data_IF_557028542758
#
_entry.id   IF_557028542758
#
_cell.length_a   1.000
_cell.length_b   1.000
_cell.length_c   1.000
_cell.angle_alpha   90.00
_cell.angle_beta   90.00
_cell.angle_gamma   90.00
#
_symmetry.space_group_name_H-M   'P 1'
#
loop_
_entity.id
_entity.type
_entity.pdbx_description
1 polymer ?
#
# COMPACT_ATOMS: atom_id res chain seq x y z
N UNK A 1 -7.50 63.42 5.30
CA UNK A 1 -7.64 62.69 6.12
C UNK A 1 -7.54 61.11 5.64
N UNK A 2 -6.36 60.92 5.70
CA UNK A 2 -5.77 59.93 3.91
C UNK A 2 -4.81 58.40 5.05
N UNK A 3 -5.37 57.76 4.72
CA UNK A 3 -5.05 56.22 5.75
C UNK A 3 -3.96 55.69 5.21
N UNK A 4 -2.65 55.58 5.55
CA UNK A 4 -1.47 54.49 4.67
C UNK A 4 -2.17 53.21 4.88
N UNK A 5 -1.84 52.89 3.68
CA UNK A 5 -2.08 51.32 3.60
C UNK A 5 -0.46 50.39 3.53
N UNK A 6 -0.47 49.83 4.40
CA UNK A 6 0.95 48.98 4.92
C UNK A 6 0.62 47.69 3.62
N UNK A 7 0.92 47.85 2.48
CA UNK A 7 1.34 46.61 1.77
C UNK A 7 2.73 46.32 1.62
N UNK A 8 3.33 45.33 2.66
CA UNK A 8 4.89 45.02 3.19
C UNK A 8 4.26 44.02 1.88
N UNK A 9 5.15 43.84 0.72
CA UNK A 9 5.50 43.18 -0.14
C UNK A 9 6.46 42.00 0.81
N UNK A 10 6.75 40.97 0.80
CA UNK A 10 7.86 40.46 1.10
C UNK A 10 8.12 39.37 -0.45
N UNK A 11 9.15 39.84 -0.63
CA UNK A 11 9.68 39.52 -1.92
C UNK A 11 10.93 38.38 -0.76
N UNK A 12 10.94 37.30 -1.15
CA UNK A 12 12.05 36.47 -0.46
C UNK A 12 12.98 35.79 -1.90
N UNK A 13 14.43 36.46 -1.69
CA UNK A 13 15.50 35.99 -2.53
C UNK A 13 15.69 34.60 -2.43
N UNK A 14 16.31 34.10 -3.87
CA UNK A 14 16.33 32.40 -3.89
C UNK A 14 17.06 32.48 -2.92
N UNK A 15 17.08 30.51 -2.95
CA UNK A 15 17.45 29.81 -2.08
C UNK A 15 19.17 29.76 -1.10
N UNK A 16 20.29 30.28 -2.02
CA UNK A 16 21.34 29.80 -1.95
C UNK A 16 21.73 31.44 -0.79
N UNK A 17 20.58 32.12 -0.65
CA UNK A 17 20.60 33.53 0.03
C UNK A 17 19.89 33.05 1.60
N UNK A 18 19.41 31.56 1.97
CA UNK A 18 18.97 31.48 3.06
C UNK A 18 20.73 31.39 4.27
N UNK A 19 21.54 32.41 4.34
CA UNK A 19 21.87 32.57 5.45
C UNK A 19 21.38 32.62 6.34
N UNK A 20 21.54 31.37 8.05
CA UNK A 20 21.35 31.73 8.98
C UNK A 20 21.46 33.13 9.33
N UNK A 21 20.16 33.91 9.91
CA UNK A 21 20.12 35.14 10.22
C UNK A 21 20.30 35.04 11.66
N UNK A 22 22.42 35.23 11.65
CA UNK A 22 22.81 35.60 13.18
C UNK A 22 22.70 36.63 13.96
N UNK A 23 21.27 36.49 14.43
CA UNK A 23 21.19 36.98 15.46
C UNK A 23 21.33 36.61 16.69
N UNK A 24 22.29 37.54 17.62
CA UNK A 24 22.60 37.12 19.08
C UNK A 24 22.05 37.06 19.92
N UNK A 25 21.35 35.51 20.00
CA UNK A 25 20.30 35.41 20.70
C UNK A 25 20.36 33.91 21.77
N UNK A 26 20.09 34.26 22.47
CA UNK A 26 20.40 32.67 23.56
C UNK A 26 19.67 31.55 23.27
N UNK A 27 20.11 30.91 23.16
CA UNK A 27 19.43 29.45 22.12
C UNK A 27 19.08 28.90 23.89
N UNK A 28 17.31 28.72 23.51
CA UNK A 28 16.65 28.04 24.66
C UNK A 28 15.76 27.27 24.05
N UNK A 29 15.31 25.79 24.36
CA UNK A 29 14.93 25.21 23.84
C UNK A 29 12.89 25.22 22.86
N UNK A 30 12.27 26.11 23.89
CA UNK A 30 11.33 26.76 22.96
C UNK A 30 11.30 27.42 21.91
N UNK A 31 12.90 28.32 21.56
CA UNK A 31 12.97 29.27 20.49
C UNK A 31 13.69 28.29 19.43
N UNK A 32 13.61 27.21 20.17
CA UNK A 32 14.30 26.37 18.48
C UNK A 32 13.30 25.49 17.62
N UNK A 33 11.82 25.20 18.85
CA UNK A 33 10.95 24.59 18.11
C UNK A 33 10.24 25.46 17.35
N UNK A 34 9.92 27.05 17.82
CA UNK A 34 9.40 27.59 16.97
C UNK A 34 9.97 28.40 15.78
N UNK A 35 11.14 28.44 15.58
CA UNK A 35 12.08 28.60 14.54
C UNK A 35 11.85 27.52 13.36
N UNK A 36 11.96 26.49 14.12
CA UNK A 36 11.83 25.38 13.10
C UNK A 36 10.41 24.83 12.50
N UNK A 37 9.02 25.23 12.95
CA UNK A 37 8.42 25.65 12.90
C UNK A 37 8.07 26.55 11.79
N UNK A 38 8.35 27.32 11.81
CA UNK A 38 8.37 28.85 11.38
C UNK A 38 9.28 28.88 9.62
N UNK A 39 10.44 28.32 9.70
CA UNK A 39 10.94 27.70 8.51
C UNK A 39 10.09 26.23 7.69
N UNK A 40 9.31 25.38 8.36
CA UNK A 40 8.22 24.61 8.14
C UNK A 40 7.10 25.12 7.19
N UNK A 41 6.83 26.68 7.87
CA UNK A 41 5.37 26.91 7.53
C UNK A 41 6.01 27.66 6.39
N UNK A 42 7.09 28.54 6.29
CA UNK A 42 7.62 29.27 4.99
C UNK A 42 7.85 28.32 4.19
N UNK A 43 8.72 26.94 3.91
CA UNK A 43 9.11 26.36 3.30
C UNK A 43 7.45 25.69 2.66
N UNK A 44 6.39 25.77 3.68
CA UNK A 44 5.40 25.17 3.22
C UNK A 44 4.35 25.91 2.41
N UNK A 45 4.82 27.58 2.32
CA UNK A 45 3.90 28.51 1.62
C UNK A 45 4.99 28.67 0.48
N UNK A 46 5.83 28.32 0.27
CA UNK A 46 6.61 28.32 -1.17
C UNK A 46 5.83 27.80 -2.22
N UNK A 47 5.29 28.45 -2.88
CA UNK A 47 4.10 27.86 -4.07
C UNK A 47 5.90 27.21 -5.67
N UNK A 48 6.78 27.47 -5.64
CA UNK A 48 7.65 27.07 -6.70
C UNK A 48 8.54 25.90 -6.13
N UNK A 49 8.67 25.67 -4.52
CA UNK A 49 9.36 24.59 -4.24
C UNK A 49 8.25 23.32 -4.11
N UNK A 50 6.64 23.45 -3.91
CA UNK A 50 5.67 23.24 -4.17
C UNK A 50 5.30 22.35 -5.60
N UNK A 51 5.72 23.41 -6.64
CA UNK A 51 5.68 23.21 -8.11
C UNK A 51 7.02 21.79 -8.32
N UNK A 52 8.12 22.34 -8.11
CA UNK A 52 9.48 21.44 -8.45
C UNK A 52 9.49 20.03 -7.55
N UNK A 53 8.77 19.91 -6.36
CA UNK A 53 8.18 18.85 -5.47
C UNK A 53 7.51 17.92 -6.09
N UNK A 54 6.37 18.92 -6.70
CA UNK A 54 5.29 18.02 -7.96
C UNK A 54 5.93 17.39 -9.05
N UNK A 55 6.68 17.55 -9.95
CA UNK A 55 7.68 17.40 -10.43
C UNK A 55 8.35 16.67 -10.07
N UNK A 56 8.95 16.23 -9.24
CA UNK A 56 9.83 15.57 -8.52
C UNK A 56 9.14 13.99 -8.74
N UNK A 57 7.38 14.17 -8.07
CA UNK A 57 6.32 13.10 -7.73
C UNK A 57 5.71 12.73 -8.97
N UNK A 58 6.11 13.64 -9.44
CA UNK A 58 4.37 13.67 -10.63
C UNK A 58 5.69 13.89 -12.27
N UNK A 59 5.13 13.15 -13.09
CA UNK A 59 5.58 13.36 -14.65
C UNK A 59 4.70 14.20 -15.04
N UNK A 60 5.80 15.69 -15.71
CA UNK A 60 5.10 16.60 -16.19
C UNK A 60 4.13 16.51 -17.26
N UNK A 61 2.79 17.18 -17.39
CA UNK A 61 2.16 16.91 -18.57
C UNK A 61 2.59 17.04 -20.01
N UNK A 62 2.36 15.99 -21.03
CA UNK A 62 2.73 15.97 -22.57
C UNK A 62 4.04 15.83 -22.01
N UNK A 63 5.33 14.98 -21.28
CA UNK A 63 6.28 14.06 -21.60
C UNK A 63 5.42 12.95 -22.23
N UNK A 64 6.25 12.40 -23.20
CA UNK A 64 6.28 11.13 -24.38
C UNK A 64 6.82 10.18 -23.40
N UNK A 65 5.81 9.07 -23.00
CA UNK A 65 6.74 7.73 -22.06
C UNK A 65 8.34 7.71 -23.14
N UNK A 66 8.84 7.30 -21.80
CA UNK A 66 10.29 6.70 -22.41
C UNK A 66 9.90 5.90 -23.23
N UNK A 67 10.68 5.67 -24.46
CA UNK A 67 10.40 4.52 -25.47
C UNK A 67 12.06 3.99 -25.56
N UNK A 68 11.86 2.65 -24.76
CA UNK A 68 12.97 2.59 -24.57
C UNK A 68 13.14 0.82 -25.69
N UNK A 69 14.14 0.80 -26.23
CA UNK A 69 14.45 -0.19 -27.90
C UNK A 69 15.46 -1.12 -27.71
N UNK A 70 16.57 -0.57 -26.55
CA UNK A 70 17.67 -1.99 -26.16
C UNK A 70 17.01 -2.53 -24.87
N UNK A 71 17.81 -3.50 -24.70
CA UNK A 71 17.30 -4.45 -23.40
C UNK A 71 18.28 -3.37 -22.33
N UNK A 72 19.59 -2.79 -22.67
CA UNK A 72 20.20 -2.25 -21.37
C UNK A 72 19.37 -0.98 -21.36
N UNK A 73 19.21 -0.21 -22.03
CA UNK A 73 17.79 1.08 -21.37
C UNK A 73 16.73 0.62 -21.01
N UNK A 74 16.51 -0.71 -21.33
CA UNK A 74 15.42 -1.44 -20.46
C UNK A 74 16.30 -1.71 -18.80
N UNK A 75 17.39 -2.41 -18.67
CA UNK A 75 17.24 -2.70 -17.55
C UNK A 75 18.32 -1.07 -16.73
N UNK A 76 18.91 0.00 -17.48
CA UNK A 76 18.83 0.94 -16.37
C UNK A 76 17.65 2.15 -16.06
N UNK A 77 16.61 1.91 -17.20
CA UNK A 77 15.27 2.16 -16.33
C UNK A 77 15.15 1.27 -15.51
N UNK A 78 14.82 0.07 -15.37
CA UNK A 78 14.08 -0.83 -14.40
C UNK A 78 15.30 -0.98 -13.20
N UNK A 79 16.75 -0.86 -13.13
CA UNK A 79 17.61 -0.28 -12.13
C UNK A 79 17.20 1.54 -11.35
N UNK A 80 17.10 2.49 -12.28
CA UNK A 80 17.11 3.85 -11.76
C UNK A 80 15.45 3.49 -10.53
N UNK A 81 14.52 2.86 -11.77
CA UNK A 81 12.42 2.49 -11.07
C UNK A 81 13.52 1.88 -9.30
N UNK A 82 14.49 0.43 -9.39
CA UNK A 82 14.40 -0.08 -8.73
C UNK A 82 15.19 0.51 -7.19
N UNK A 83 15.93 1.26 -7.60
CA UNK A 83 16.42 2.11 -6.44
C UNK A 83 15.63 2.84 -6.25
N UNK A 84 14.75 4.08 -6.39
CA UNK A 84 13.71 4.65 -6.22
C UNK A 84 12.82 4.16 -5.04
N UNK A 85 12.34 2.79 -5.66
CA UNK A 85 11.59 2.12 -4.73
C UNK A 85 11.65 1.45 -3.49
N UNK A 86 13.63 0.73 -3.52
CA UNK A 86 14.08 0.86 -2.75
C UNK A 86 14.56 1.61 -1.23
N UNK A 87 14.69 2.84 -1.88
CA UNK A 87 14.54 4.19 -0.50
C UNK A 87 13.57 4.23 -0.47
N UNK A 88 12.29 4.32 -0.86
CA UNK A 88 11.13 4.93 -0.74
C UNK A 88 10.78 3.67 0.23
N UNK A 89 10.64 2.62 -0.10
CA UNK A 89 10.32 1.50 1.45
C UNK A 89 11.06 1.22 1.97
N UNK A 90 12.84 1.49 2.55
CA UNK A 90 13.16 2.09 3.57
C UNK A 90 12.50 3.10 4.53
N UNK A 91 12.06 4.44 3.59
CA UNK A 91 12.02 5.27 4.86
C UNK A 91 10.71 5.14 4.79
N UNK A 92 9.74 4.06 4.48
CA UNK A 92 8.74 4.00 4.76
C UNK A 92 8.83 2.90 6.41
N UNK A 93 9.10 1.69 6.19
CA UNK A 93 9.70 0.99 7.55
C UNK A 93 10.36 1.41 8.27
N UNK A 94 11.06 2.37 7.79
CA UNK A 94 12.25 2.93 8.97
C UNK A 94 11.50 4.13 9.48
N UNK A 95 10.47 4.76 9.18
CA UNK A 95 9.39 5.80 9.26
C UNK A 95 8.50 5.24 10.73
N UNK A 96 7.97 3.89 10.16
CA UNK A 96 6.98 3.14 11.20
C UNK A 96 7.97 2.74 12.60
N UNK A 97 8.72 2.08 12.22
CA UNK A 97 9.82 1.57 13.04
C UNK A 97 10.13 2.81 14.39
N UNK A 98 10.52 3.93 13.92
CA UNK A 98 10.91 5.27 14.27
C UNK A 98 9.84 6.05 15.18
N UNK A 99 8.51 5.89 14.70
CA UNK A 99 7.23 6.33 15.73
C UNK A 99 6.64 5.46 16.32
N UNK A 100 6.73 3.91 15.99
CA UNK A 100 6.64 3.29 17.42
C UNK A 100 7.70 3.22 18.05
N UNK A 101 9.04 3.68 17.94
CA UNK A 101 10.14 3.58 19.39
C UNK A 101 9.36 5.04 20.19
N UNK A 102 9.15 6.04 19.49
CA UNK A 102 8.47 7.12 20.12
C UNK A 102 7.85 6.84 21.28
N UNK A 103 6.79 6.28 21.17
CA UNK A 103 6.29 5.70 22.29
C UNK A 103 6.51 5.25 23.21
N UNK A 104 7.70 4.41 23.06
CA UNK A 104 8.79 3.25 23.87
C UNK A 104 9.62 4.68 24.89
N UNK A 105 10.35 5.31 24.00
CA UNK A 105 11.83 6.46 24.06
C UNK A 105 11.20 6.87 25.26
N UNK A 106 9.98 7.27 26.07
CA UNK A 106 9.85 8.18 26.97
C UNK A 106 9.99 7.59 28.70
N UNK A 107 9.80 6.12 28.50
CA UNK A 107 10.10 5.42 29.43
C UNK A 107 11.06 4.10 29.35
N UNK A 108 12.41 4.67 28.21
CA UNK A 108 13.52 3.97 28.29
C UNK A 108 14.95 4.85 28.60
N UNK A 109 15.93 4.27 29.38
CA UNK A 109 16.82 5.06 30.05
C UNK A 109 18.21 5.91 28.70
N UNK A 110 18.28 6.88 29.21
CA UNK A 110 18.93 8.03 28.21
C UNK A 110 20.32 7.22 27.69
N UNK A 111 20.81 6.48 27.84
CA UNK A 111 21.76 5.42 27.44
C UNK A 111 21.56 4.26 26.19
N UNK A 112 20.66 4.07 26.42
CA UNK A 112 19.95 3.02 25.16
C UNK A 112 19.35 3.62 23.92
N UNK A 113 18.76 5.03 24.07
CA UNK A 113 18.14 5.97 23.68
C UNK A 113 18.48 5.59 21.71
N UNK A 114 19.90 6.32 21.95
CA UNK A 114 20.51 6.28 20.56
C UNK A 114 20.66 4.74 19.87
N UNK A 115 20.74 3.92 21.15
CA UNK A 115 21.02 2.42 20.10
C UNK A 115 19.93 2.17 19.91
N UNK A 116 18.85 2.33 20.29
CA UNK A 116 17.59 1.93 19.96
C UNK A 116 16.95 2.80 18.75
N UNK A 117 17.18 4.21 18.65
CA UNK A 117 16.94 4.93 17.39
C UNK A 117 17.89 4.26 16.19
N UNK A 118 19.24 4.37 16.38
CA UNK A 118 20.03 3.44 15.39
C UNK A 118 19.07 2.17 15.10
N UNK A 119 18.97 1.26 16.07
CA UNK A 119 18.38 -0.05 15.55
C UNK A 119 17.07 0.11 14.80
N UNK A 120 16.31 1.34 15.37
CA UNK A 120 15.04 1.11 14.38
C UNK A 120 15.20 1.54 13.53
N UNK A 121 15.95 2.60 12.37
CA UNK A 121 15.74 3.16 11.69
C UNK A 121 17.00 2.46 10.78
N UNK A 122 18.02 1.66 11.08
CA UNK A 122 19.18 0.95 10.62
C UNK A 122 19.32 -0.71 10.74
N UNK A 123 17.62 -1.34 10.95
CA UNK A 123 17.26 -2.54 11.63
C UNK A 123 17.07 -3.20 10.08
N UNK A 124 17.59 -4.67 10.06
CA UNK A 124 17.72 -5.25 9.06
C UNK A 124 16.36 -5.67 8.02
N UNK A 125 15.39 -5.52 9.27
CA UNK A 125 13.79 -5.33 9.22
C UNK A 125 13.74 -4.32 7.75
N UNK A 126 14.38 -3.19 8.02
CA UNK A 126 14.58 -2.15 6.64
C UNK A 126 14.84 -1.76 5.58
N UNK A 127 16.31 -2.92 5.32
CA UNK A 127 16.92 -3.13 4.30
C UNK A 127 15.94 -4.22 3.69
N UNK A 128 16.09 -5.69 4.24
CA UNK A 128 14.79 -6.54 3.73
C UNK A 128 13.72 -6.08 2.83
N UNK A 129 12.95 -5.16 3.58
CA UNK A 129 11.51 -4.63 2.94
C UNK A 129 12.23 -3.95 1.44
N UNK A 130 13.23 -3.30 1.68
CA UNK A 130 13.93 -2.13 0.77
C UNK A 130 14.40 -3.27 -0.43
N UNK A 131 14.99 -4.20 -0.02
CA UNK A 131 15.69 -5.06 -1.00
C UNK A 131 14.13 -6.05 -2.06
N UNK A 132 13.51 -6.26 -1.08
CA UNK A 132 12.25 -6.92 -1.54
C UNK A 132 11.30 -5.68 -2.28
N UNK A 133 11.14 -4.39 -2.27
CA UNK A 133 10.26 -3.94 -3.09
C UNK A 133 11.70 -3.55 -3.95
N UNK A 134 12.46 -2.93 -3.94
CA UNK A 134 13.85 -2.96 -4.79
C UNK A 134 13.38 -3.53 -6.27
N UNK A 135 14.13 -5.06 -5.63
CA UNK A 135 14.04 -5.73 -6.26
C UNK A 135 12.80 -6.19 -7.58
N UNK A 136 11.60 -6.40 -6.77
CA UNK A 136 10.35 -6.29 -7.07
C UNK A 136 10.32 -5.56 -8.18
N UNK A 137 10.58 -3.94 -8.17
CA UNK A 137 10.17 -3.03 -8.70
C UNK A 137 10.91 -2.92 -9.81
N UNK A 138 12.43 -3.36 -10.26
CA UNK A 138 13.48 -3.78 -10.71
C UNK A 138 13.04 -5.02 -12.11
N UNK A 139 12.88 -6.19 -11.38
CA UNK A 139 12.51 -7.36 -12.39
C UNK A 139 11.39 -6.75 -13.08
N UNK A 140 10.06 -6.53 -12.43
CA UNK A 140 8.58 -6.03 -13.23
C UNK A 140 9.11 -5.44 -13.78
N UNK A 141 9.83 -3.87 -13.92
CA UNK A 141 9.90 -3.28 -15.14
C UNK A 141 11.19 -3.52 -16.08
N UNK A 142 11.87 -4.31 -15.61
CA UNK A 142 12.55 -5.06 -16.79
C UNK A 142 11.66 -5.92 -17.53
N UNK A 143 11.01 -6.89 -16.79
CA UNK A 143 10.38 -7.91 -18.12
C UNK A 143 9.21 -7.05 -18.36
N UNK A 144 8.83 -6.28 -18.22
CA UNK A 144 7.56 -5.58 -18.81
C UNK A 144 7.89 -4.76 -20.37
N UNK A 145 9.10 -4.02 -20.12
CA UNK A 145 9.50 -3.13 -21.00
C UNK A 145 10.16 -4.53 -21.79
N UNK A 146 11.00 -5.53 -21.73
CA UNK A 146 12.21 -6.37 -22.60
C UNK A 146 11.07 -7.45 -23.19
N UNK A 147 10.14 -8.22 -22.51
CA UNK A 147 9.45 -8.84 -23.17
C UNK A 147 9.13 -8.24 -24.38
N UNK A 148 8.21 -7.39 -24.38
CA UNK A 148 8.02 -6.54 -26.11
C UNK A 148 8.44 -6.35 -26.85
N UNK A 149 10.19 -6.34 -26.83
CA UNK A 149 10.59 -6.47 -28.11
C UNK A 149 11.62 -7.44 -28.81
N UNK A 150 10.94 -8.56 -28.04
CA UNK A 150 10.84 -10.18 -28.32
C UNK A 150 9.91 -10.10 -29.75
N UNK A 151 10.69 -10.08 -30.83
CA UNK A 151 9.73 -10.27 -32.01
C UNK A 151 8.68 -11.59 -32.10
N UNK A 152 7.51 -11.23 -32.83
CA UNK A 152 6.19 -11.50 -32.38
C UNK A 152 6.45 -12.75 -33.08
N UNK A 153 7.36 -12.58 -34.18
CA UNK A 153 7.70 -13.74 -35.19
C UNK A 153 8.06 -15.06 -34.50
N UNK A 154 9.13 -14.72 -33.77
CA UNK A 154 9.64 -15.82 -33.30
C UNK A 154 8.92 -16.27 -31.52
N UNK A 155 7.71 -15.97 -31.40
CA UNK A 155 7.17 -17.17 -30.40
C UNK A 155 6.17 -18.07 -31.26
N UNK A 156 5.81 -18.98 -29.89
CA UNK A 156 5.04 -20.12 -30.88
C UNK A 156 3.44 -19.46 -30.90
N UNK A 157 2.99 -20.26 -31.72
CA UNK A 157 1.42 -19.71 -32.20
C UNK A 157 0.60 -19.63 -31.12
N UNK A 158 0.66 -19.94 -29.63
CA UNK A 158 -0.02 -19.69 -28.42
C UNK A 158 0.18 -18.39 -27.77
N UNK A 159 1.56 -17.91 -27.78
CA UNK A 159 1.96 -16.81 -27.04
C UNK A 159 1.94 -15.45 -28.44
N UNK A 160 1.41 -15.36 -29.10
CA UNK A 160 1.76 -14.36 -30.78
C UNK A 160 0.21 -13.82 -30.21
N UNK A 161 1.03 -12.52 -29.94
CA UNK A 161 -0.08 -11.26 -29.79
C UNK A 161 -0.70 -10.79 -31.29
N UNK A 162 -2.26 -11.27 -31.63
CA UNK A 162 -3.09 -10.55 -32.67
C UNK A 162 -3.05 -9.56 -32.09
N UNK A 163 -3.05 -7.87 -32.71
CA UNK A 163 -3.42 -6.82 -31.74
C UNK A 163 -4.98 -6.98 -32.24
N UNK A 164 -5.69 -6.70 -31.42
CA UNK A 164 -7.45 -6.51 -31.76
C UNK A 164 -7.15 -5.24 -32.51
N UNK A 165 -7.92 -5.52 -33.84
CA UNK A 165 -8.62 -4.76 -35.05
C UNK A 165 -8.67 -3.70 -34.26
N UNK A 166 -8.36 -2.35 -34.23
CA UNK A 166 -8.26 -1.10 -33.78
C UNK A 166 -9.81 -0.78 -33.68
N UNK A 167 -10.59 -1.27 -32.81
CA UNK A 167 -12.52 -0.36 -32.13
C UNK A 167 -12.05 0.75 -31.46
N UNK A 168 -11.96 1.79 -32.93
CA UNK A 168 -12.27 3.31 -31.82
C UNK A 168 -13.12 2.95 -30.63
N UNK A 169 -13.25 2.50 -29.89
CA UNK A 169 -13.71 2.42 -28.72
C UNK A 169 -14.35 4.37 -28.05
N UNK A 170 -14.24 4.97 -28.79
CA UNK A 170 -15.20 6.01 -27.89
C UNK A 170 -15.35 5.59 -26.42
N UNK A 171 -14.76 6.53 -25.46
CA UNK A 171 -14.60 6.37 -24.42
C UNK A 171 -15.83 7.34 -24.02
N UNK A 172 -17.15 7.03 -24.56
CA UNK A 172 -18.15 7.40 -24.02
C UNK A 172 -18.39 7.32 -22.47
N UNK A 173 -18.18 7.88 -21.35
CA UNK A 173 -18.68 7.86 -20.02
C UNK A 173 -19.60 7.59 -20.09
N UNK A 174 -20.27 6.24 -19.39
CA UNK A 174 -21.60 5.87 -18.23
C UNK A 174 -20.51 6.08 -17.25
N UNK A 175 -20.89 6.69 -16.46
CA UNK A 175 -20.30 6.79 -15.25
C UNK A 175 -22.27 5.42 -14.41
N UNK A 176 -21.54 4.06 -14.28
CA UNK A 176 -22.15 3.45 -13.57
C UNK A 176 -21.93 4.08 -11.71
N UNK A 177 -22.46 4.79 -11.36
CA UNK A 177 -22.64 5.54 -9.85
C UNK A 177 -23.00 4.59 -9.10
N UNK A 178 -22.18 3.90 -8.59
CA UNK A 178 -22.14 2.96 -7.36
C UNK A 178 -20.36 2.02 -6.60
N UNK A 179 -19.91 2.81 -6.04
CA UNK A 179 -18.79 2.62 -5.24
C UNK A 179 -18.66 3.50 -4.13
N UNK A 180 -17.87 2.62 -3.39
CA UNK A 180 -17.98 3.16 -1.51
C UNK A 180 -17.77 4.06 -1.21
N UNK A 181 -18.53 5.11 -0.41
CA UNK A 181 -18.82 5.68 0.41
C UNK A 181 -17.65 7.01 0.81
N UNK A 182 -16.36 6.94 0.06
CA UNK A 182 -15.64 8.43 0.44
C UNK A 182 -15.14 8.20 -0.35
N UNK A 183 -15.12 10.01 -0.98
CA UNK A 183 -14.10 10.82 -2.13
C UNK A 183 -15.91 10.99 -3.10
N UNK A 184 -16.96 11.84 -2.59
CA UNK A 184 -17.21 12.76 -3.65
C UNK A 184 -16.33 13.67 -3.65
N UNK A 185 -16.10 13.49 -5.10
CA UNK A 185 -15.48 15.02 -6.01
C UNK A 185 -16.41 16.45 -5.84
N UNK A 186 -16.47 16.99 -4.98
CA UNK A 186 -17.18 18.21 -5.21
C UNK A 186 -16.75 18.67 -6.38
N UNK A 187 -18.23 18.89 -7.02
CA UNK A 187 -17.73 19.32 -8.27
C UNK A 187 -18.49 21.17 -7.86
N UNK A 188 -17.31 21.46 -8.36
CA UNK A 188 -17.48 23.06 -8.57
C UNK A 188 -18.17 23.51 -9.03
N UNK A 189 -19.38 24.10 -8.92
CA UNK A 189 -20.34 24.89 -9.73
C UNK A 189 -19.38 26.38 -9.71
N UNK A 190 -19.33 26.57 -11.01
CA UNK A 190 -18.65 27.48 -11.32
C UNK A 190 -19.14 28.40 -11.86
N UNK A 191 -19.59 30.03 -11.39
CA UNK A 191 -20.69 31.07 -11.66
C UNK A 191 -19.99 31.56 -13.06
N UNK A 192 -20.29 31.81 -14.21
CA UNK A 192 -20.11 32.43 -15.07
C UNK A 192 -18.96 33.21 -15.98
N UNK A 193 -17.85 32.69 -16.23
CA UNK A 193 -16.44 33.41 -16.47
C UNK A 193 -16.17 32.88 -17.72
N UNK A 194 -16.22 33.59 -18.67
CA UNK A 194 -15.83 32.73 -20.05
C UNK A 194 -14.79 32.62 -19.82
N UNK A 195 -13.96 31.48 -20.15
CA UNK A 195 -12.83 31.00 -20.38
C UNK A 195 -12.78 30.33 -21.79
N UNK A 196 -11.65 30.05 -22.35
CA UNK A 196 -11.05 30.13 -23.21
C UNK A 196 -11.92 28.92 -23.78
N UNK A 197 -11.76 28.08 -24.59
CA UNK A 197 -11.96 26.04 -25.28
C UNK A 197 -10.37 26.26 -24.49
N UNK A 198 -10.63 25.49 -23.49
CA UNK A 198 -9.05 24.90 -23.30
C UNK A 198 -8.58 23.37 -24.59
N UNK A 199 -7.75 23.78 -24.88
CA UNK A 199 -7.41 22.82 -25.86
C UNK A 199 -7.54 21.76 -25.42
N UNK A 200 -8.05 20.79 -26.27
CA UNK A 200 -8.20 19.39 -26.14
C UNK A 200 -6.99 18.56 -26.21
N UNK A 201 -7.32 17.80 -24.15
CA UNK A 201 -5.96 17.32 -23.96
C UNK A 201 -5.51 16.30 -24.67
N UNK A 202 -4.01 16.68 -25.51
CA UNK A 202 -3.65 15.74 -26.49
C UNK A 202 -2.64 14.40 -25.63
N UNK A 203 -3.60 13.95 -24.24
CA UNK A 203 -3.01 12.97 -23.61
C UNK A 203 -3.56 11.37 -24.29
N UNK A 204 -3.74 11.65 -25.63
CA UNK A 204 -4.53 9.83 -26.18
C UNK A 204 -2.47 9.08 -25.89
N UNK A 205 -2.92 8.13 -24.73
CA UNK A 205 -1.78 7.62 -24.60
C UNK A 205 -1.63 6.58 -25.67
N UNK A 206 -1.56 6.60 -26.52
CA UNK A 206 -1.31 5.30 -27.82
C UNK A 206 -0.14 4.17 -26.56
N UNK A 207 -0.92 3.41 -26.08
CA UNK A 207 0.02 2.44 -25.10
C UNK A 207 0.48 1.23 -26.55
N UNK A 208 1.72 1.65 -26.60
CA UNK A 208 2.18 0.13 -27.07
C UNK A 208 1.44 -1.46 -27.14
N UNK A 209 0.95 -1.80 -27.92
CA UNK A 209 -0.23 -3.50 -27.97
C UNK A 209 0.93 -4.14 -27.88
N UNK A 210 0.69 -4.39 -26.44
CA UNK A 210 1.50 -5.19 -25.75
C UNK A 210 0.41 -6.43 -24.80
N UNK A 211 1.50 -7.72 -25.43
CA UNK A 211 0.03 -9.47 -25.19
C UNK A 211 0.47 -8.74 -23.49
N UNK A 212 -1.26 -9.74 -22.93
CA UNK A 212 -1.39 -9.65 -21.95
C UNK A 212 -0.65 -10.65 -20.77
N UNK A 213 -0.31 -11.32 -21.41
CA UNK A 213 0.64 -12.88 -20.69
C UNK A 213 1.60 -12.00 -19.95
N UNK A 214 2.65 -10.76 -20.87
CA UNK A 214 3.71 -10.33 -20.24
C UNK A 214 3.34 -9.67 -19.14
N UNK A 215 2.54 -8.89 -19.31
CA UNK A 215 2.55 -8.65 -17.16
C UNK A 215 2.19 -9.86 -16.09
N UNK A 216 1.67 -11.04 -16.63
CA UNK A 216 1.60 -11.91 -16.15
C UNK A 216 2.88 -12.77 -15.72
N UNK A 217 3.67 -12.51 -16.83
CA UNK A 217 5.11 -13.54 -16.35
C UNK A 217 5.75 -12.62 -15.68
N UNK A 218 5.74 -11.13 -15.94
CA UNK A 218 6.64 -10.24 -15.22
C UNK A 218 6.32 -10.57 -13.72
N UNK A 219 4.71 -10.04 -13.69
CA UNK A 219 4.60 -10.27 -11.97
C UNK A 219 4.69 -11.71 -11.57
N UNK A 220 5.17 -12.37 -12.21
CA UNK A 220 5.17 -14.07 -11.51
C UNK A 220 6.88 -13.83 -10.95
N UNK A 221 7.45 -13.39 -12.12
CA UNK A 221 8.90 -13.38 -12.28
C UNK A 221 9.51 -12.17 -10.81
N UNK A 222 8.42 -10.92 -10.94
CA UNK A 222 9.10 -10.24 -9.76
C UNK A 222 8.84 -10.53 -8.34
N UNK A 223 7.41 -11.46 -8.03
CA UNK A 223 6.83 -11.97 -7.30
C UNK A 223 8.08 -12.92 -6.28
N UNK A 224 8.99 -13.24 -6.52
CA UNK A 224 10.22 -13.76 -6.65
C UNK A 224 10.64 -12.92 -5.54
N UNK A 225 10.81 -12.17 -5.95
CA UNK A 225 11.40 -10.87 -4.46
C UNK A 225 10.96 -11.07 -3.03
N UNK A 226 9.89 -11.34 -3.27
CA UNK A 226 9.14 -11.79 -1.29
C UNK A 226 9.92 -12.31 -1.02
N UNK A 227 11.08 -13.29 -1.43
CA UNK A 227 11.68 -14.31 -0.70
C UNK A 227 12.79 -13.25 -0.25
N UNK A 228 12.72 -12.10 0.00
CA UNK A 228 13.93 -11.40 0.53
C UNK A 228 13.26 -11.32 2.09
N UNK A 229 12.32 -11.54 2.49
CA UNK A 229 11.30 -10.97 3.66
C UNK A 229 11.47 -12.38 4.79
N UNK A 230 11.10 -12.04 5.72
CA UNK A 230 10.45 -13.14 6.83
C UNK A 230 9.49 -14.18 6.23
N UNK A 231 9.86 -15.59 6.49
CA UNK A 231 8.70 -16.79 6.11
C UNK A 231 7.44 -16.09 6.76
N UNK A 232 7.36 -15.18 8.35
CA UNK A 232 6.22 -14.93 8.21
C UNK A 232 5.50 -13.68 7.78
N UNK A 233 6.43 -12.63 7.38
CA UNK A 233 5.86 -11.28 7.05
C UNK A 233 5.29 -12.00 5.05
N UNK A 234 6.46 -13.18 4.54
CA UNK A 234 5.95 -13.37 3.12
C UNK A 234 4.49 -13.36 3.25
N UNK A 235 4.59 -14.85 4.03
CA UNK A 235 2.72 -15.50 4.15
C UNK A 235 1.74 -14.17 4.21
N UNK A 236 2.04 -13.44 4.92
CA UNK A 236 1.14 -11.84 5.23
C UNK A 236 0.93 -11.18 4.24
N UNK A 237 2.23 -10.84 3.57
CA UNK A 237 2.50 -9.74 2.34
C UNK A 237 1.87 -10.93 0.66
N UNK A 238 1.86 -12.10 1.02
CA UNK A 238 1.14 -12.92 -0.39
C UNK A 238 -0.10 -13.04 0.12
N UNK A 239 -0.63 -13.18 1.33
CA UNK A 239 -1.91 -13.45 1.40
C UNK A 239 -2.67 -11.51 0.75
N UNK A 240 -2.37 -10.54 1.32
CA UNK A 240 -2.72 -9.64 1.22
C UNK A 240 -2.72 -8.96 -0.29
N UNK A 241 -1.55 -9.56 -1.22
CA UNK A 241 -1.51 -8.94 -2.53
C UNK A 241 -2.64 -10.67 -3.00
N UNK A 242 -2.50 -11.23 -2.45
CA UNK A 242 -3.41 -12.16 -3.52
C UNK A 242 -4.56 -12.31 -3.54
N UNK A 243 -5.79 -11.69 -2.41
CA UNK A 243 -6.76 -11.23 -2.40
C UNK A 243 -7.09 -9.45 -3.11
N UNK A 244 -5.84 -8.93 -3.22
CA UNK A 244 -6.22 -7.62 -4.01
C UNK A 244 -6.13 -8.19 -5.43
N UNK A 245 -5.39 -9.45 -5.65
CA UNK A 245 -5.40 -9.62 -7.55
C UNK A 245 -6.41 -10.93 -7.64
N UNK A 246 -7.07 -11.61 -6.53
CA UNK A 246 -8.65 -12.06 -6.76
C UNK A 246 -9.46 -11.05 -7.19
N UNK A 247 -9.79 -9.84 -6.59
CA UNK A 247 -10.62 -8.70 -6.91
C UNK A 247 -10.02 -7.99 -8.09
N UNK A 248 -9.36 -7.95 -8.45
CA UNK A 248 -8.96 -7.52 -9.38
C UNK A 248 -9.14 -8.08 -10.57
N UNK A 249 -9.51 -9.73 -10.53
CA UNK A 249 -9.60 -10.75 -11.36
C UNK A 249 -11.49 -10.81 -11.71
N UNK A 250 -11.52 -10.72 -10.65
CA UNK A 250 -13.50 -10.71 -10.41
C UNK A 250 -13.69 -9.52 -11.36
N UNK A 251 -13.34 -8.39 -10.88
CA UNK A 251 -13.55 -6.80 -11.25
C UNK A 251 -13.39 -7.24 -13.10
N UNK A 252 -12.26 -7.73 -13.68
CA UNK A 252 -11.80 -7.83 -15.09
C UNK A 252 -13.17 -8.44 -15.54
N UNK A 253 -13.30 -9.97 -14.88
CA UNK A 253 -14.07 -11.01 -15.64
C UNK A 253 -15.84 -10.70 -15.68
N UNK A 254 -16.25 -9.50 -14.71
CA UNK A 254 -17.59 -9.53 -14.18
C UNK A 254 -17.83 -8.79 -15.05
N UNK A 255 -16.93 -7.53 -15.97
CA UNK A 255 -16.86 -6.88 -16.84
C UNK A 255 -17.14 -7.17 -18.19
N UNK A 256 -16.40 -8.29 -18.73
CA UNK A 256 -16.48 -9.39 -19.80
C UNK A 256 -17.86 -9.83 -19.53
N UNK A 257 -17.98 -10.63 -19.08
CA UNK A 257 -19.45 -11.87 -18.97
C UNK A 257 -20.62 -11.18 -18.34
N UNK A 258 -20.49 -10.02 -17.95
CA UNK A 258 -21.59 -8.85 -17.39
C UNK A 258 -22.35 -9.88 -15.97
N UNK A 259 -21.21 -10.45 -15.76
CA UNK A 259 -21.73 -11.10 -14.19
C UNK A 259 -21.57 -10.30 -12.96
N UNK A 260 -22.82 -9.70 -12.97
CA UNK A 260 -23.20 -8.93 -11.27
C UNK A 260 -23.67 -10.04 -10.25
N UNK A 261 -22.92 -10.33 -9.38
CA UNK A 261 -23.81 -11.47 -7.92
C UNK A 261 -24.16 -10.21 -7.29
N UNK A 262 -25.40 -9.94 -7.09
CA UNK A 262 -25.92 -9.21 -5.90
C UNK A 262 -25.41 -9.96 -4.29
N UNK A 263 -24.58 -8.36 -3.57
CA UNK A 263 -24.46 -8.97 -2.22
C UNK A 263 -22.94 -10.31 -2.13
N UNK A 264 -22.10 -9.84 -3.21
CA UNK A 264 -21.06 -11.11 -3.30
C UNK A 264 -20.46 -11.49 -2.70
N UNK A 265 -19.91 -9.73 -1.80
CA UNK A 265 -19.10 -9.38 -0.82
C UNK A 265 -19.46 -10.16 0.24
N UNK A 266 -21.01 -10.19 1.20
CA UNK A 266 -21.67 -10.54 1.68
C UNK A 266 -21.88 -12.22 1.89
N UNK A 267 -21.77 -12.71 0.77
CA UNK A 267 -21.79 -14.33 0.61
C UNK A 267 -20.52 -14.73 0.90
N UNK A 268 -19.22 -14.56 0.16
CA UNK A 268 -18.03 -14.78 0.59
C UNK A 268 -17.41 -14.39 1.76
N UNK A 269 -17.86 -13.82 2.78
CA UNK A 269 -17.57 -13.04 3.57
C UNK A 269 -18.49 -13.99 4.73
N UNK A 270 -19.64 -14.11 4.77
CA UNK A 270 -20.40 -15.36 5.56
C UNK A 270 -19.54 -16.85 5.45
N UNK A 271 -19.42 -17.10 3.62
CA UNK A 271 -18.92 -18.50 3.73
C UNK A 271 -17.60 -18.66 4.36
N UNK A 272 -16.59 -17.34 4.18
CA UNK A 272 -15.17 -17.43 4.89
C UNK A 272 -15.23 -17.58 6.82
N UNK A 273 -15.89 -16.60 7.23
CA UNK A 273 -16.66 -17.03 8.54
C UNK A 273 -17.32 -18.03 8.78
N UNK A 274 -18.42 -18.99 8.20
CA UNK A 274 -18.59 -20.55 8.53
C UNK A 274 -17.30 -21.36 8.38
N UNK A 275 -16.44 -21.40 7.35
CA UNK A 275 -15.53 -21.74 7.28
C UNK A 275 -14.43 -21.80 8.41
N UNK A 276 -14.10 -20.88 9.04
CA UNK A 276 -13.10 -20.48 9.95
C UNK A 276 -13.52 -21.22 11.38
N UNK A 277 -15.20 -20.91 11.70
CA UNK A 277 -15.73 -21.69 12.65
C UNK A 277 -15.87 -23.17 12.33
N UNK A 278 -15.97 -24.20 11.36
CA UNK A 278 -16.28 -24.84 10.92
C UNK A 278 -14.85 -25.39 11.45
N UNK A 279 -13.71 -25.10 10.63
CA UNK A 279 -12.48 -25.17 11.34
C UNK A 279 -11.99 -25.07 12.64
N UNK A 280 -12.39 -24.22 13.27
CA UNK A 280 -12.32 -24.10 14.55
C UNK A 280 -12.79 -25.60 15.66
N UNK A 281 -14.04 -25.38 15.37
CA UNK A 281 -14.83 -26.71 16.13
C UNK A 281 -14.59 -27.85 15.80
N UNK A 282 -14.61 -28.43 14.49
CA UNK A 282 -14.48 -29.63 13.62
C UNK A 282 -13.17 -29.67 13.46
N UNK A 283 -12.50 -29.00 13.31
CA UNK A 283 -11.42 -29.79 12.06
C UNK A 283 -9.75 -28.50 12.77
N UNK A 284 -9.44 -28.15 14.19
CA UNK A 284 -8.29 -27.52 15.05
C UNK A 284 -7.02 -27.43 14.26
N UNK A 285 -6.79 -29.02 13.39
CA UNK A 285 -5.47 -29.41 12.89
C UNK A 285 -5.36 -28.76 11.67
N UNK A 286 -6.46 -28.04 10.97
CA UNK A 286 -6.31 -27.12 9.74
C UNK A 286 -6.02 -25.42 9.84
N UNK A 287 -6.20 -24.98 10.96
CA UNK A 287 -5.75 -23.79 11.35
C UNK A 287 -4.52 -23.28 12.14
N UNK A 288 -3.48 -22.24 12.02
CA UNK A 288 -2.62 -22.21 13.26
C UNK A 288 -2.82 -21.91 14.86
N UNK A 289 -1.67 -22.25 15.34
CA UNK A 289 -2.04 -22.70 16.64
C UNK A 289 -2.49 -21.35 17.40
N UNK A 290 -1.63 -20.37 16.92
CA UNK A 290 -2.09 -18.95 17.30
C UNK A 290 -3.40 -18.41 17.08
N UNK A 291 -3.85 -18.67 15.73
CA UNK A 291 -5.17 -18.11 15.30
C UNK A 291 -6.36 -19.02 16.34
N UNK A 292 -6.40 -20.31 16.41
CA UNK A 292 -7.07 -20.98 17.34
C UNK A 292 -6.74 -20.49 19.03
N UNK A 293 -5.74 -20.48 19.54
CA UNK A 293 -6.05 -19.94 20.16
C UNK A 293 -6.37 -18.29 20.54
N UNK A 294 -6.21 -17.63 20.02
CA UNK A 294 -6.87 -16.45 19.84
C UNK A 294 -8.72 -16.50 19.52
N UNK A 295 -8.88 -17.49 18.79
CA UNK A 295 -10.58 -17.20 18.62
C UNK A 295 -10.95 -18.09 20.15
N UNK A 296 -10.61 -19.00 20.73
CA UNK A 296 -11.07 -19.79 22.09
C UNK A 296 -10.53 -18.59 23.19
N UNK A 297 -9.69 -17.59 23.15
CA UNK A 297 -9.97 -16.10 24.20
C UNK A 297 -11.09 -15.50 24.12
N UNK A 298 -11.09 -15.26 22.41
CA UNK A 298 -12.38 -14.22 21.82
C UNK A 298 -14.17 -14.50 22.09
N UNK A 299 -13.69 -16.10 22.20
CA UNK A 299 -15.42 -16.76 22.24
C UNK A 299 -15.75 -16.48 23.50
N UNK A 300 -14.63 -16.59 24.68
CA UNK A 300 -15.19 -16.72 25.97
C UNK A 300 -15.82 -17.86 26.56
N UNK A 301 -15.88 -19.29 26.03
CA UNK A 301 -16.19 -20.27 26.33
C UNK A 301 -14.84 -20.99 26.90
N UNK A 302 -15.23 -21.98 27.51
CA UNK A 302 -14.66 -23.15 28.35
C UNK A 302 -13.88 -23.73 26.92
N UNK A 303 -12.38 -24.14 27.11
CA UNK A 303 -11.99 -24.95 25.94
C UNK A 303 -12.50 -26.55 25.82
N UNK A 304 -12.56 -27.14 27.13
CA UNK A 304 -13.10 -28.36 27.34
C UNK A 304 -14.60 -28.43 26.58
N UNK A 305 -15.38 -27.33 26.63
CA UNK A 305 -16.82 -26.94 25.80
C UNK A 305 -16.52 -27.38 24.32
N UNK A 306 -15.31 -27.22 23.76
CA UNK A 306 -15.10 -26.97 22.12
C UNK A 306 -14.53 -28.09 21.85
N UNK A 307 -13.70 -28.77 22.80
CA UNK A 307 -13.14 -30.48 22.91
C UNK A 307 -14.50 -31.24 22.22
N UNK A 308 -15.60 -31.09 23.90
CA UNK A 308 -16.84 -32.10 23.99
C UNK A 308 -17.32 -31.64 22.54
N UNK A 309 -17.52 -30.63 22.19
CA UNK A 309 -18.62 -30.82 20.72
C UNK A 309 -17.28 -31.11 19.59
N UNK A 310 -16.83 -30.90 19.39
CA UNK A 310 -15.42 -31.64 18.53
C UNK A 310 -16.01 -33.50 18.70
N UNK A 311 -15.31 -33.61 19.66
CA UNK A 311 -15.59 -35.26 20.40
C UNK A 311 -17.11 -36.10 20.35
N UNK A 312 -18.06 -35.11 20.10
CA UNK A 312 -19.38 -35.69 20.26
C UNK A 312 -19.46 -35.79 18.88
N UNK A 313 -19.69 -34.47 17.75
CA UNK A 313 -19.72 -34.30 16.60
C UNK A 313 -19.25 -35.53 15.51
N UNK A 314 -17.76 -35.46 16.00
CA UNK A 314 -17.29 -36.68 15.32
C UNK A 314 -17.05 -38.35 15.39
N UNK A 315 -17.03 -38.53 16.68
CA UNK A 315 -17.06 -39.66 17.06
C UNK A 315 -18.12 -40.09 18.28
N UNK A 316 -19.34 -39.36 18.16
CA UNK A 316 -20.19 -39.80 19.08
C UNK A 316 -19.77 -40.10 20.51
N UNK A 317 -18.89 -39.44 21.37
CA UNK A 317 -18.22 -40.01 22.37
C UNK A 317 -17.47 -38.42 22.88
N UNK A 318 -17.77 -38.21 24.02
CA UNK A 318 -16.96 -37.49 24.76
C UNK A 318 -16.16 -38.33 26.27
N UNK A 319 -15.04 -37.38 26.33
CA UNK A 319 -14.73 -37.52 27.80
C UNK A 319 -14.62 -37.19 29.03
N UNK A 320 -14.39 -38.01 30.33
CA UNK A 320 -15.24 -38.01 31.59
C UNK A 320 -14.89 -36.44 32.20
N UNK A 321 -13.45 -36.36 31.26
CA UNK A 321 -12.48 -35.42 32.08
C UNK A 321 -12.97 -33.61 31.67
N UNK A 322 -13.25 -33.79 30.74
CA UNK A 322 -13.92 -32.54 30.10
C UNK A 322 -14.83 -32.40 30.49
N UNK A 323 -15.81 -33.31 31.16
CA UNK A 323 -17.24 -33.07 31.80
C UNK A 323 -16.96 -32.27 33.29
N UNK A 324 -16.04 -32.71 33.46
CA UNK A 324 -15.51 -32.52 34.88
C UNK A 324 -14.83 -30.81 35.18
N UNK A 325 -13.92 -30.92 33.99
CA UNK A 325 -13.47 -29.71 34.06
C UNK A 325 -15.15 -28.21 33.65
N UNK A 326 -15.69 -28.97 33.25
CA UNK A 326 -17.13 -28.01 32.95
C UNK A 326 -17.95 -27.73 34.01
N UNK A 327 -18.54 -28.78 34.92
CA UNK A 327 -19.22 -28.72 36.36
C UNK A 327 -18.27 -27.98 37.19
N UNK A 328 -17.23 -28.05 36.64
CA UNK A 328 -16.04 -27.01 38.09
C UNK A 328 -16.08 -25.57 37.56
N UNK A 329 -16.08 -25.55 36.09
CA UNK A 329 -16.21 -23.77 35.77
C UNK A 329 -16.70 -22.76 36.19
N UNK A 330 -16.32 -22.50 37.38
CA UNK A 330 -16.83 -21.19 37.50
C UNK A 330 -16.64 -19.78 36.92
N UNK A 331 -17.90 -19.15 36.01
CA UNK A 331 -18.20 -18.20 35.39
C UNK A 331 -17.57 -17.01 36.30
N UNK A 332 -15.91 -16.94 35.64
CA UNK A 332 -15.66 -15.67 36.35
C UNK A 332 -16.24 -14.15 35.99
N UNK A 333 -17.52 -14.12 37.12
CA UNK A 333 -18.06 -13.17 37.16
C UNK A 333 -16.48 -12.04 37.48
N UNK A 334 -16.81 -10.84 36.49
CA UNK A 334 -15.46 -9.80 36.62
C UNK A 334 -15.97 -9.02 37.91
N UNK A 335 -15.73 -9.31 39.12
CA UNK A 335 -15.64 -8.50 40.45
C UNK A 335 -14.00 -7.62 40.13
N UNK A 336 -14.56 -6.71 38.84
CA UNK A 336 -13.60 -5.72 39.06
C UNK A 336 -13.48 -4.40 40.51
N UNK A 337 -12.28 -4.92 41.12
CA UNK A 337 -11.98 -3.86 42.11
C UNK A 337 -10.66 -3.35 41.64
#
# INVERSE_FOLDING_TARGET
>A
MSRPESRRNHSIAPLSEITPSQTPGTWTPKNIATRSFENLVALARDQELRKEAKKLVWRDKGEHPTELTTVEECFNHAWKGGKRAGTLGFGIRAGVNLFLLLFRIIRTPRKLKFALVRHAVFGSDSFRFAAMMGTFVAVYKFFVNALPLIPNDKLPTILQYTPPAVQSEIESGIQSSEGPLYMRKKEKQADGETTDPKPPSKDVFARKPVARWHALVAGALAGLAVAFETPDRRLTIAQQIFVRGLQGSYNYWSKLFGIRIPFGDVMVFSLCCGQIMYAFLLSPSTIPRSYRVWIQRASKVPAACVRMNHDLTRTGKFKLDDIKELIDWKVGILTAN
#
